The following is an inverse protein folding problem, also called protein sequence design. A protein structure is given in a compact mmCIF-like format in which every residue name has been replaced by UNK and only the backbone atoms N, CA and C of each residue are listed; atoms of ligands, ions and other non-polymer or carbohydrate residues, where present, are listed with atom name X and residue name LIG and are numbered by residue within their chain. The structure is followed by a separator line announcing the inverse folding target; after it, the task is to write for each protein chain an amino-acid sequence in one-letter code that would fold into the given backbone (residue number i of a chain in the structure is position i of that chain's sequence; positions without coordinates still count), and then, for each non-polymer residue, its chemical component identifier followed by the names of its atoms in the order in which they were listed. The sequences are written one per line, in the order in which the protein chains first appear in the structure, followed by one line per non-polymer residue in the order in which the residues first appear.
data_IF_751960190867
#
_entry.id   IF_751960190867
#
_cell.length_a   1.000
_cell.length_b   1.000
_cell.length_c   1.000
_cell.angle_alpha   90.00
_cell.angle_beta   90.00
_cell.angle_gamma   90.00
#
_symmetry.space_group_name_H-M   'P 1'
#
loop_
_entity.id
_entity.type
_entity.pdbx_description
1 polymer ?
#
# COMPACT_ATOMS: atom_id res chain seq x y z
N UNK A 1 -16.83 12.94 4.61
CA UNK A 1 -18.33 12.48 4.33
C UNK A 1 -18.96 11.63 5.39
N UNK A 2 -19.92 12.49 6.09
CA UNK A 2 -20.54 11.75 7.37
C UNK A 2 -21.98 10.73 7.13
N UNK A 3 -22.06 10.21 7.58
CA UNK A 3 -23.46 9.26 7.15
C UNK A 3 -24.52 9.79 7.95
N UNK A 4 -25.97 10.41 7.19
CA UNK A 4 -26.75 10.63 7.80
C UNK A 4 -27.90 10.16 8.33
N UNK A 5 -27.84 8.51 8.18
CA UNK A 5 -28.55 7.78 8.59
C UNK A 5 -28.33 7.04 9.87
N UNK A 6 -26.90 6.64 10.11
CA UNK A 6 -26.47 6.43 11.68
C UNK A 6 -27.14 7.99 12.71
N UNK A 7 -27.11 9.30 11.98
CA UNK A 7 -26.96 10.00 12.77
C UNK A 7 -28.76 10.10 13.02
N UNK A 8 -29.57 10.12 11.95
CA UNK A 8 -31.09 10.16 12.49
C UNK A 8 -31.47 9.11 13.21
N UNK A 9 -30.77 7.68 13.14
CA UNK A 9 -31.01 6.90 13.91
C UNK A 9 -30.71 6.59 15.32
N UNK A 10 -29.72 7.37 15.24
CA UNK A 10 -28.72 7.73 17.26
C UNK A 10 -30.02 8.02 18.06
N UNK A 11 -30.41 9.09 16.92
CA UNK A 11 -31.33 10.16 17.85
C UNK A 11 -33.16 10.01 17.59
N UNK A 12 -32.88 8.56 17.09
CA UNK A 12 -34.65 8.07 16.99
C UNK A 12 -36.04 8.95 16.43
N UNK A 13 -35.25 9.68 15.11
CA UNK A 13 -35.91 10.98 14.31
C UNK A 13 -37.19 10.11 14.04
N UNK A 14 -38.09 10.23 14.10
CA UNK A 14 -39.21 9.82 12.53
C UNK A 14 -38.96 10.99 11.59
N UNK A 15 -38.18 10.08 10.42
CA UNK A 15 -38.21 10.72 9.43
C UNK A 15 -39.13 9.92 8.16
N UNK A 16 -39.42 10.71 7.29
CA UNK A 16 -39.47 9.85 5.83
C UNK A 16 -38.89 10.86 4.65
N UNK A 17 -38.33 9.60 3.61
CA UNK A 17 -37.64 10.41 2.43
C UNK A 17 -38.65 9.90 1.43
N UNK A 18 -38.61 11.64 0.71
CA UNK A 18 -39.68 11.79 -0.28
C UNK A 18 -39.67 10.70 -1.26
N UNK A 19 -37.61 11.49 -1.86
CA UNK A 19 -37.19 10.83 -3.34
C UNK A 19 -35.51 10.41 -2.94
N UNK A 20 -35.80 9.44 -3.20
CA UNK A 20 -34.23 9.20 -3.33
C UNK A 20 -33.40 8.52 -5.13
N UNK A 21 -32.40 8.68 -4.89
CA UNK A 21 -31.93 8.29 -6.15
C UNK A 21 -30.87 7.21 -6.02
N UNK A 22 -31.91 5.72 -5.34
CA UNK A 22 -31.84 4.67 -4.78
C UNK A 22 -29.91 4.78 -4.08
N UNK A 23 -29.87 5.44 -2.92
CA UNK A 23 -28.73 5.62 -2.78
C UNK A 23 -28.55 4.66 -0.65
N UNK A 24 -28.38 3.33 -0.71
CA UNK A 24 -28.58 3.00 0.38
C UNK A 24 -27.90 3.75 1.62
N UNK A 25 -27.10 4.65 1.67
CA UNK A 25 -26.37 5.21 2.33
C UNK A 25 -26.46 6.85 2.04
N UNK A 26 -27.23 7.78 2.77
CA UNK A 26 -27.00 8.76 2.88
C UNK A 26 -25.84 9.99 3.54
N UNK A 27 -25.13 10.59 2.28
CA UNK A 27 -24.07 10.92 3.11
C UNK A 27 -23.56 12.59 2.98
N UNK A 28 -22.94 12.98 3.82
CA UNK A 28 -23.01 15.01 3.69
C UNK A 28 -21.83 15.06 4.12
N UNK A 29 -21.25 16.49 3.36
CA UNK A 29 -19.93 17.23 3.58
C UNK A 29 -19.73 18.33 4.68
N UNK A 30 -21.25 18.94 4.06
CA UNK A 30 -21.61 20.54 4.71
C UNK A 30 -22.59 20.54 5.04
N UNK A 31 -23.35 21.51 5.84
CA UNK A 31 -24.58 21.52 6.55
C UNK A 31 -24.47 23.17 6.51
N UNK A 32 -25.64 23.61 6.07
CA UNK A 32 -26.49 24.59 6.07
C UNK A 32 -27.70 25.05 6.70
N UNK A 33 -28.35 26.53 6.82
CA UNK A 33 -29.63 26.12 7.47
C UNK A 33 -30.44 27.74 7.03
N UNK A 34 -31.71 27.38 6.78
CA UNK A 34 -32.49 28.49 5.73
C UNK A 34 -32.38 28.66 4.87
N UNK A 35 -33.40 29.09 4.27
CA UNK A 35 -33.52 30.01 3.15
C UNK A 35 -32.43 30.52 1.92
N UNK A 36 -31.83 31.78 2.68
CA UNK A 36 -30.35 32.04 2.49
C UNK A 36 -29.55 31.07 1.56
N UNK A 37 -29.30 29.79 2.75
CA UNK A 37 -28.13 28.99 2.66
C UNK A 37 -28.94 28.16 1.04
N UNK A 38 -29.80 27.93 0.91
CA UNK A 38 -30.31 26.82 -0.03
C UNK A 38 -30.14 27.93 -1.23
N UNK A 39 -30.34 29.44 -1.28
CA UNK A 39 -30.22 29.83 -2.54
C UNK A 39 -29.18 30.35 -2.82
N UNK A 40 -28.29 30.59 -1.81
CA UNK A 40 -26.57 30.42 -1.73
C UNK A 40 -25.98 29.76 -2.76
N UNK A 41 -26.28 28.11 -2.02
CA UNK A 41 -26.06 26.87 -2.72
C UNK A 41 -26.03 27.01 -4.15
N UNK A 42 -27.62 27.03 -4.41
CA UNK A 42 -28.05 26.86 -5.64
C UNK A 42 -27.31 27.44 -6.40
N UNK A 43 -27.18 29.01 -6.47
CA UNK A 43 -26.51 30.21 -7.20
C UNK A 43 -25.35 30.02 -7.45
N UNK A 44 -24.70 29.16 -6.51
CA UNK A 44 -23.35 28.92 -6.45
C UNK A 44 -22.73 27.94 -7.51
N UNK A 45 -21.70 28.27 -8.10
CA UNK A 45 -20.41 27.58 -8.90
C UNK A 45 -19.89 26.44 -8.53
N UNK A 46 -19.93 25.78 -7.70
CA UNK A 46 -19.41 24.89 -6.66
C UNK A 46 -20.21 23.54 -7.26
N UNK A 47 -18.99 22.76 -7.95
CA UNK A 47 -19.16 21.53 -8.63
C UNK A 47 -19.68 20.48 -8.12
N UNK A 48 -20.32 19.48 -9.09
CA UNK A 48 -21.31 18.48 -8.51
C UNK A 48 -21.53 17.85 -7.31
N UNK A 49 -20.48 16.95 -6.64
CA UNK A 49 -20.32 16.67 -5.69
C UNK A 49 -19.94 17.04 -4.66
N UNK A 50 -19.92 18.43 -4.45
CA UNK A 50 -19.78 18.96 -3.10
C UNK A 50 -21.46 19.49 -2.98
N UNK A 51 -21.93 20.14 -4.20
CA UNK A 51 -23.45 20.25 -3.88
C UNK A 51 -24.53 19.05 -3.49
N UNK A 52 -23.99 18.03 -4.51
CA UNK A 52 -24.99 16.81 -3.69
C UNK A 52 -24.71 16.30 -2.37
N UNK A 53 -23.80 16.52 -1.86
CA UNK A 53 -23.42 16.32 -0.53
C UNK A 53 -23.66 17.36 0.54
N UNK A 54 -24.00 18.40 0.20
CA UNK A 54 -24.55 19.54 0.70
C UNK A 54 -25.96 19.44 1.47
N UNK A 55 -26.12 19.86 2.78
CA UNK A 55 -27.84 19.21 3.63
C UNK A 55 -28.12 21.01 3.98
N UNK A 56 -29.26 21.25 3.02
CA UNK A 56 -30.28 22.20 3.80
C UNK A 56 -30.60 21.93 4.66
N UNK A 57 -31.03 22.61 6.09
CA UNK A 57 -31.95 23.01 6.62
C UNK A 57 -32.93 23.84 6.60
N UNK A 58 -34.46 23.32 6.54
CA UNK A 58 -35.18 24.68 6.80
C UNK A 58 -36.63 24.04 7.38
N UNK A 59 -37.04 25.11 8.13
CA UNK A 59 -38.14 24.87 8.59
C UNK A 59 -39.97 25.17 7.76
N UNK A 60 -40.84 25.38 8.51
CA UNK A 60 -42.07 25.62 8.14
C UNK A 60 -41.92 27.36 7.14
N UNK A 61 -41.24 28.04 8.08
CA UNK A 61 -41.70 29.37 7.57
C UNK A 61 -40.62 29.51 6.52
N UNK A 62 -39.59 29.04 6.23
CA UNK A 62 -38.35 29.06 5.14
C UNK A 62 -39.13 28.73 3.65
N UNK A 63 -39.83 27.33 4.15
CA UNK A 63 -41.12 26.80 2.84
C UNK A 63 -42.21 27.60 2.56
N UNK A 64 -42.76 28.32 3.08
CA UNK A 64 -43.32 29.29 2.93
C UNK A 64 -42.90 30.38 1.84
N UNK A 65 -42.12 30.49 2.38
CA UNK A 65 -41.11 31.99 1.61
C UNK A 65 -40.16 31.17 0.47
N UNK A 66 -40.18 30.07 -0.01
CA UNK A 66 -39.62 29.60 -1.44
C UNK A 66 -40.94 29.39 -1.91
N UNK A 67 -42.30 29.43 -1.37
CA UNK A 67 -42.84 28.79 -2.65
C UNK A 67 -43.79 30.17 -2.92
N UNK A 68 -43.20 31.49 -2.21
CA UNK A 68 -43.47 32.68 -2.57
C UNK A 68 -42.66 33.17 -3.77
N UNK A 69 -40.96 32.67 -3.85
CA UNK A 69 -40.01 32.82 -4.73
C UNK A 69 -40.58 32.43 -5.97
N UNK A 70 -40.73 33.22 -6.67
CA UNK A 70 -40.94 33.09 -8.28
C UNK A 70 -39.32 32.52 -9.20
N UNK A 71 -38.54 32.09 -8.38
CA UNK A 71 -37.82 32.23 -9.43
C UNK A 71 -37.37 30.59 -9.55
N UNK A 72 -36.94 29.41 -10.51
CA UNK A 72 -36.79 28.39 -10.60
C UNK A 72 -35.32 28.62 -10.31
N UNK A 73 -35.23 27.59 -9.05
CA UNK A 73 -33.88 27.72 -8.70
C UNK A 73 -33.26 25.81 -8.70
N UNK A 74 -32.34 25.58 -9.46
CA UNK A 74 -31.66 24.51 -9.41
C UNK A 74 -30.82 24.03 -8.06
N UNK A 75 -31.65 22.96 -7.16
CA UNK A 75 -30.57 22.72 -6.18
C UNK A 75 -30.39 21.18 -6.03
N UNK A 76 -29.35 20.58 -6.15
CA UNK A 76 -28.66 19.31 -6.53
C UNK A 76 -28.61 18.47 -5.19
N UNK A 77 -28.69 19.18 -3.68
CA UNK A 77 -28.29 18.67 -2.41
C UNK A 77 -29.19 18.51 -1.98
N UNK A 78 -28.86 18.06 -0.57
CA UNK A 78 -29.78 17.22 0.34
C UNK A 78 -30.68 18.44 1.18
N UNK A 79 -32.25 18.40 0.77
CA UNK A 79 -33.20 19.56 1.67
C UNK A 79 -33.21 18.27 2.77
N UNK A 80 -33.31 18.98 3.70
CA UNK A 80 -33.95 18.61 5.33
C UNK A 80 -35.01 19.39 5.69
N UNK A 81 -36.58 19.22 5.92
CA UNK A 81 -37.70 20.22 6.28
C UNK A 81 -37.90 19.61 7.70
N UNK A 82 -38.23 20.42 8.46
CA UNK A 82 -38.43 19.90 10.12
C UNK A 82 -40.02 20.53 9.94
N UNK A 83 -40.58 19.72 10.10
CA UNK A 83 -42.32 20.61 10.85
C UNK A 83 -42.86 19.39 11.52
N UNK A 84 -43.66 19.71 12.53
CA UNK A 84 -44.36 18.97 13.28
C UNK A 84 -45.04 17.93 13.04
N UNK A 85 -45.17 17.96 11.99
CA UNK A 85 -46.41 16.80 11.09
C UNK A 85 -46.86 17.12 9.46
N UNK A 86 -46.38 15.94 8.79
CA UNK A 86 -46.54 15.67 7.31
C UNK A 86 -48.23 16.02 7.01
N UNK A 87 -48.95 17.05 6.97
CA UNK A 87 -49.92 17.58 6.39
C UNK A 87 -50.26 17.40 5.04
N UNK A 88 -51.14 17.30 4.34
CA UNK A 88 -51.59 17.38 2.57
C UNK A 88 -50.81 18.56 2.10
N UNK A 89 -51.12 19.62 2.57
CA UNK A 89 -50.21 20.64 1.89
C UNK A 89 -48.85 20.79 1.82
N UNK A 90 -48.08 20.53 3.12
CA UNK A 90 -46.85 20.05 2.78
C UNK A 90 -46.08 19.14 2.11
N UNK A 91 -47.05 17.98 2.03
CA UNK A 91 -46.81 16.93 1.24
C UNK A 91 -46.65 17.20 -0.24
N UNK A 92 -47.83 18.22 -0.78
CA UNK A 92 -48.18 18.45 -2.39
C UNK A 92 -46.75 19.36 -2.27
N UNK A 93 -46.41 20.41 -1.56
CA UNK A 93 -45.50 21.61 -2.01
C UNK A 93 -43.71 20.87 -2.03
N UNK A 94 -43.81 19.64 -1.32
CA UNK A 94 -42.40 18.87 -1.03
C UNK A 94 -42.42 18.32 -2.45
N UNK A 95 -43.39 17.86 -3.04
CA UNK A 95 -43.34 16.86 -4.38
C UNK A 95 -43.20 18.32 -5.19
N UNK A 96 -43.87 19.71 -5.86
CA UNK A 96 -43.88 20.34 -6.61
C UNK A 96 -42.56 20.70 -6.24
N UNK A 97 -41.61 20.86 -5.46
CA UNK A 97 -40.15 21.59 -4.94
C UNK A 97 -39.71 20.23 -6.06
N UNK A 98 -39.57 19.07 -5.68
CA UNK A 98 -38.56 18.17 -6.35
C UNK A 98 -38.65 18.58 -7.59
N UNK A 99 -40.00 18.20 -8.65
CA UNK A 99 -40.01 18.18 -9.60
C UNK A 99 -39.49 19.84 -10.22
N UNK A 100 -39.68 20.61 -9.59
CA UNK A 100 -39.12 21.99 -10.14
C UNK A 100 -37.85 22.12 -10.17
N UNK A 101 -37.31 21.85 -9.27
CA UNK A 101 -35.80 22.25 -8.64
C UNK A 101 -34.77 21.27 -8.75
N UNK A 102 -34.92 19.86 -9.57
CA UNK A 102 -33.91 18.61 -9.69
C UNK A 102 -33.10 18.05 -8.25
N UNK A 103 -33.97 18.63 -7.01
CA UNK A 103 -33.54 18.24 -6.02
C UNK A 103 -33.09 16.48 -5.57
N UNK A 104 -32.13 16.09 -5.31
CA UNK A 104 -31.36 14.61 -5.27
C UNK A 104 -31.79 13.78 -4.19
N UNK A 105 -32.13 14.73 -3.12
CA UNK A 105 -32.59 14.21 -1.47
C UNK A 105 -33.80 15.30 -1.18
N UNK A 106 -35.11 14.65 -0.19
CA UNK A 106 -35.53 15.29 0.45
C UNK A 106 -35.84 14.36 1.32
N UNK A 107 -35.62 15.01 2.35
CA UNK A 107 -35.85 14.35 3.99
C UNK A 107 -37.24 14.94 5.06
N UNK A 108 -37.97 14.81 4.84
CA UNK A 108 -38.90 14.82 6.26
C UNK A 108 -38.63 14.42 8.26
N UNK A 109 -38.56 15.64 8.51
CA UNK A 109 -37.94 14.97 9.68
C UNK A 109 -39.68 15.60 10.68
N UNK A 110 -40.48 14.60 11.08
CA UNK A 110 -42.06 14.30 11.73
C UNK A 110 -40.91 15.41 13.44
N UNK A 111 -41.14 16.69 13.61
CA UNK A 111 -40.52 17.34 14.89
C UNK A 111 -40.94 18.18 15.27
N UNK A 112 -41.02 19.05 16.45
CA UNK A 112 -41.28 19.87 17.43
C UNK A 112 -39.75 20.76 17.39
N UNK A 113 -38.58 20.09 17.30
CA UNK A 113 -37.27 20.45 17.01
C UNK A 113 -36.75 21.89 16.74
N UNK A 114 -36.42 22.86 17.11
CA UNK A 114 -35.89 23.73 16.57
C UNK A 114 -34.53 23.80 15.90
N UNK A 115 -35.15 24.21 14.40
CA UNK A 115 -34.13 23.85 13.24
C UNK A 115 -32.67 24.61 13.56
N UNK A 116 -32.42 25.39 13.99
CA UNK A 116 -30.64 25.60 14.55
C UNK A 116 -30.40 24.50 15.74
N UNK A 117 -31.38 24.07 16.50
CA UNK A 117 -30.86 22.91 17.54
C UNK A 117 -30.45 22.00 16.75
N UNK A 118 -31.43 21.41 15.47
CA UNK A 118 -31.21 20.31 15.05
C UNK A 118 -29.50 20.53 14.10
N UNK A 119 -29.88 21.56 13.47
CA UNK A 119 -28.25 22.12 13.17
C UNK A 119 -27.16 22.08 14.11
N UNK A 120 -27.11 22.40 15.59
CA UNK A 120 -26.32 22.42 16.29
C UNK A 120 -25.76 20.84 16.41
N UNK A 121 -26.59 20.10 16.55
CA UNK A 121 -26.82 18.64 16.89
C UNK A 121 -25.76 17.91 15.54
N UNK A 122 -26.35 18.40 13.99
CA UNK A 122 -25.65 17.58 13.45
C UNK A 122 -24.58 18.21 12.85
N UNK A 123 -24.03 19.58 13.16
CA UNK A 123 -22.81 20.24 13.26
C UNK A 123 -22.14 19.11 14.09
N UNK A 124 -22.23 18.90 15.60
CA UNK A 124 -21.46 18.71 16.38
C UNK A 124 -21.49 16.92 16.13
N UNK A 125 -22.53 16.31 15.83
CA UNK A 125 -22.15 15.05 14.97
C UNK A 125 -21.14 15.07 13.76
N UNK A 126 -20.97 15.77 13.42
CA UNK A 126 -20.34 15.56 12.13
C UNK A 126 -18.75 15.92 12.34
N UNK A 127 -18.63 16.69 12.97
CA UNK A 127 -16.89 17.15 14.09
C UNK A 127 -16.57 15.96 14.92
N UNK A 128 -17.90 15.70 15.74
CA UNK A 128 -17.11 14.47 16.49
C UNK A 128 -16.71 13.54 15.69
N UNK A 129 -17.55 12.94 14.73
CA UNK A 129 -17.25 12.21 13.44
C UNK A 129 -15.96 11.73 12.59
N UNK A 130 -15.71 13.26 12.77
CA UNK A 130 -14.44 13.57 11.98
C UNK A 130 -13.09 13.94 12.80
N UNK A 131 -13.43 13.98 14.33
CA UNK A 131 -12.33 13.88 15.73
C UNK A 131 -12.05 12.54 15.77
N UNK A 132 -12.83 11.74 15.72
CA UNK A 132 -13.00 10.39 16.17
C UNK A 132 -12.12 9.47 15.37
N UNK A 133 -12.54 9.95 13.70
CA UNK A 133 -11.82 9.27 12.93
C UNK A 133 -10.22 9.93 12.84
N UNK A 134 -10.09 11.16 13.09
CA UNK A 134 -8.48 11.67 13.22
C UNK A 134 -7.64 10.78 14.08
N UNK A 135 -8.69 10.79 15.92
CA UNK A 135 -7.61 9.85 16.22
C UNK A 135 -7.32 8.47 16.57
N UNK A 136 -8.43 7.83 15.43
CA UNK A 136 -8.14 6.30 15.35
C UNK A 136 -7.06 6.45 14.54
N UNK A 137 -7.18 7.48 13.32
CA UNK A 137 -6.18 7.29 12.57
C UNK A 137 -4.21 7.29 13.25
N UNK A 138 -4.71 8.10 14.02
CA UNK A 138 -3.20 8.51 14.39
C UNK A 138 -3.00 7.60 15.39
N UNK A 139 -3.81 6.81 16.28
CA UNK A 139 -3.16 5.31 17.32
C UNK A 139 -2.88 4.54 16.47
N UNK A 140 -3.59 4.43 14.96
CA UNK A 140 -3.37 3.68 14.06
C UNK A 140 -1.69 3.59 13.27
N UNK A 141 -1.86 4.78 13.11
CA UNK A 141 -0.05 4.94 12.87
C UNK A 141 1.10 5.23 13.75
N UNK A 142 0.40 5.35 15.01
CA UNK A 142 1.23 5.14 16.21
C UNK A 142 2.09 3.79 16.39
N UNK A 143 0.72 2.93 16.11
CA UNK A 143 0.87 1.06 16.15
C UNK A 143 1.76 1.12 15.40
N UNK A 144 1.77 1.52 13.87
CA UNK A 144 2.55 1.34 12.94
C UNK A 144 4.32 1.57 13.05
N UNK A 145 4.30 3.16 13.81
CA UNK A 145 5.31 3.33 14.27
C UNK A 145 6.02 2.79 15.25
N UNK A 146 5.31 2.63 16.48
CA UNK A 146 6.13 1.63 17.76
C UNK A 146 6.22 0.20 16.72
N UNK A 147 5.75 -0.42 15.78
CA UNK A 147 6.52 -1.14 15.14
C UNK A 147 7.68 -0.77 14.73
N UNK A 148 8.14 -0.13 13.90
CA UNK A 148 9.32 0.02 13.30
C UNK A 148 10.06 0.65 14.63
N UNK A 149 10.17 1.26 15.31
CA UNK A 149 10.96 1.01 16.82
C UNK A 149 11.49 -0.15 17.07
N UNK A 150 10.28 -1.54 17.07
CA UNK A 150 11.11 -2.39 17.41
C UNK A 150 11.49 -3.34 16.34
N UNK A 151 12.69 -4.44 16.55
CA UNK A 151 12.75 -5.54 15.66
C UNK A 151 11.79 -6.60 15.25
N UNK A 152 10.88 -6.29 14.86
CA UNK A 152 9.40 -7.07 14.44
C UNK A 152 9.60 -7.15 12.70
N UNK A 153 9.20 -8.63 12.69
CA UNK A 153 9.47 -9.08 11.04
C UNK A 153 8.08 -8.02 10.30
N UNK A 154 8.36 -8.20 8.66
CA UNK A 154 7.34 -7.80 7.81
C UNK A 154 6.06 -8.27 7.77
N UNK A 155 5.77 -9.33 8.22
CA UNK A 155 4.64 -10.16 8.34
C UNK A 155 3.60 -9.42 9.73
N UNK A 156 4.55 -9.14 10.51
CA UNK A 156 3.67 -8.35 11.48
C UNK A 156 3.33 -7.05 11.56
N UNK A 157 4.09 -6.35 10.60
CA UNK A 157 3.55 -5.17 9.94
C UNK A 157 2.11 -4.95 9.35
N UNK A 158 2.67 -6.28 8.37
CA UNK A 158 1.06 -6.75 7.27
C UNK A 158 0.06 -7.17 7.98
N UNK A 159 -0.05 -7.77 9.40
CA UNK A 159 -0.92 -8.25 10.34
C UNK A 159 -1.75 -6.59 11.04
N UNK A 160 -0.79 -5.87 11.24
CA UNK A 160 -1.11 -4.91 11.34
C UNK A 160 -1.96 -3.87 10.69
N UNK A 161 -1.10 -3.47 9.52
CA UNK A 161 -1.73 -2.98 8.52
C UNK A 161 -3.10 -3.53 7.93
N UNK A 162 -3.45 -4.85 8.02
CA UNK A 162 -4.71 -5.70 7.80
C UNK A 162 -5.96 -5.55 8.87
N UNK A 163 -5.39 -4.89 9.81
CA UNK A 163 -6.39 -4.08 11.18
C UNK A 163 -6.97 -3.07 10.76
N UNK A 164 -5.81 -2.09 10.18
CA UNK A 164 -6.61 -0.98 10.03
C UNK A 164 -7.52 -0.63 8.49
N UNK A 165 -6.74 -1.54 7.33
CA UNK A 165 -7.24 -1.18 6.18
C UNK A 165 -8.35 -2.19 6.24
N UNK A 166 -8.44 -3.14 6.84
CA UNK A 166 -9.89 -4.25 7.17
C UNK A 166 -9.81 -4.85 5.61
N UNK A 167 -8.70 -4.72 4.53
CA UNK A 167 -8.50 -5.49 3.36
C UNK A 167 -7.21 -5.68 3.47
N UNK A 168 -7.25 -7.33 2.48
CA UNK A 168 -6.04 -7.69 2.34
C UNK A 168 -4.91 -7.21 1.84
N UNK A 169 -3.50 -7.77 1.93
CA UNK A 169 -2.17 -7.13 1.54
C UNK A 169 -1.40 -8.18 1.38
N UNK A 170 -0.58 -7.81 0.18
CA UNK A 170 0.57 -8.27 -0.11
C UNK A 170 1.99 -7.64 -0.59
N UNK A 171 3.12 -7.91 0.15
CA UNK A 171 4.66 -7.18 -0.31
C UNK A 171 5.34 -8.22 -0.85
N UNK A 172 5.89 -7.59 -1.75
CA UNK A 172 6.86 -7.59 -3.23
C UNK A 172 8.10 -6.96 -3.08
N UNK A 173 9.22 -8.28 -3.16
CA UNK A 173 11.14 -7.59 -3.22
C UNK A 173 10.77 -6.86 -4.78
N UNK A 174 11.76 -6.30 -4.87
CA UNK A 174 12.21 -5.74 -6.39
C UNK A 174 12.32 -6.55 -7.45
N UNK A 175 12.30 -8.24 -7.33
CA UNK A 175 12.06 -9.80 -7.90
C UNK A 175 10.84 -9.49 -8.36
N UNK A 176 9.71 -9.49 -7.49
CA UNK A 176 8.42 -9.44 -7.34
C UNK A 176 8.04 -11.46 -6.42
N UNK A 177 9.20 -11.82 -5.99
CA UNK A 177 8.66 -12.30 -5.09
C UNK A 177 8.06 -12.31 -4.09
N UNK A 178 6.76 -13.07 -3.24
CA UNK A 178 6.04 -12.37 -1.74
C UNK A 178 7.18 -12.59 -0.67
N UNK A 179 7.11 -11.59 0.24
CA UNK A 179 7.64 -11.29 1.19
C UNK A 179 7.38 -11.71 2.51
N UNK A 180 5.62 -10.88 2.26
CA UNK A 180 4.92 -10.97 3.10
C UNK A 180 3.82 -10.70 2.22
N UNK A 181 2.30 -11.53 3.27
CA UNK A 181 1.24 -11.14 2.75
C UNK A 181 -0.13 -11.38 3.56
N UNK A 182 -0.85 -10.61 4.09
CA UNK A 182 -1.90 -11.44 5.15
C UNK A 182 -2.69 -12.66 4.62
N UNK A 183 -2.75 -13.15 6.47
CA UNK A 183 -2.22 -14.94 6.45
C UNK A 183 -4.17 -15.19 6.94
N UNK A 184 -4.63 -14.06 7.69
CA UNK A 184 -5.94 -13.94 8.38
C UNK A 184 -7.41 -14.25 7.78
N UNK A 185 -7.30 -14.49 6.58
CA UNK A 185 -8.87 -14.48 5.28
C UNK A 185 -8.74 -15.22 4.23
N UNK A 186 -10.14 -15.52 4.15
CA UNK A 186 -10.04 -16.67 3.07
C UNK A 186 -9.98 -15.74 1.91
N UNK A 187 -9.35 -15.96 0.69
CA UNK A 187 -9.29 -15.13 -0.10
C UNK A 187 -9.60 -15.70 -1.62
N UNK A 188 -10.96 -14.85 -2.09
CA UNK A 188 -11.81 -15.91 -3.60
C UNK A 188 -11.20 -14.89 -4.61
N UNK A 189 -10.50 -14.25 -4.31
CA UNK A 189 -9.76 -13.38 -5.52
C UNK A 189 -8.61 -14.45 -6.63
N UNK A 190 -8.93 -14.80 -7.74
CA UNK A 190 -8.18 -16.08 -7.91
C UNK A 190 -6.59 -16.01 -8.64
N UNK A 191 -6.51 -14.50 -8.89
CA UNK A 191 -5.13 -14.14 -9.17
C UNK A 191 -3.95 -13.74 -7.71
N UNK A 192 -4.74 -13.60 -7.35
CA UNK A 192 -4.09 -13.34 -5.42
C UNK A 192 -3.86 -14.39 -4.93
N UNK A 193 -5.16 -15.27 -5.25
CA UNK A 193 -4.55 -16.77 -4.44
C UNK A 193 -3.70 -17.43 -5.40
N UNK A 194 -3.57 -17.27 -7.13
CA UNK A 194 -1.43 -17.62 -7.28
C UNK A 194 -1.13 -17.50 -7.07
N UNK A 195 -0.68 -16.16 -6.95
CA UNK A 195 0.26 -14.92 -5.84
C UNK A 195 0.75 -15.77 -5.03
N UNK A 196 -0.29 -15.92 -3.99
CA UNK A 196 0.45 -16.54 -2.72
C UNK A 196 0.98 -17.74 -2.82
N UNK A 197 0.12 -18.73 -3.51
CA UNK A 197 0.42 -20.18 -3.81
C UNK A 197 1.77 -20.44 -4.87
N UNK A 198 2.12 -19.35 -5.69
CA UNK A 198 3.19 -19.59 -5.95
C UNK A 198 4.61 -18.93 -5.32
N UNK A 199 4.20 -18.17 -4.52
CA UNK A 199 4.85 -17.30 -3.76
C UNK A 199 5.78 -15.86 -4.71
N UNK A 200 5.44 -15.64 -5.67
CA UNK A 200 6.11 -15.06 -6.93
C UNK A 200 4.78 -14.71 -7.97
N UNK A 201 5.01 -13.14 -8.34
CA UNK A 201 4.71 -13.03 -9.21
C UNK A 201 4.99 -12.70 -10.57
N UNK A 202 4.18 -13.90 -11.19
CA UNK A 202 4.95 -14.26 -12.74
C UNK A 202 5.11 -13.43 -13.39
N UNK A 203 6.19 -13.60 -14.77
CA UNK A 203 6.27 -12.41 -15.52
C UNK A 203 5.08 -12.24 -16.39
N UNK A 204 4.61 -13.38 -17.40
CA UNK A 204 3.06 -13.04 -17.58
C UNK A 204 2.26 -12.09 -16.74
N UNK A 205 1.88 -11.97 -15.51
CA UNK A 205 0.94 -11.58 -14.77
C UNK A 205 1.45 -10.14 -14.83
N UNK A 206 3.09 -9.87 -14.57
CA UNK A 206 3.41 -8.39 -14.99
C UNK A 206 3.31 -7.82 -16.09
N UNK A 207 3.17 -8.53 -17.51
CA UNK A 207 3.31 -8.00 -18.64
C UNK A 207 1.61 -7.66 -18.44
N UNK A 208 0.50 -8.22 -17.47
CA UNK A 208 -0.72 -8.01 -18.24
C UNK A 208 -1.06 -6.79 -17.22
N UNK A 209 -0.55 -6.39 -16.20
CA UNK A 209 -0.17 -5.52 -15.56
C UNK A 209 0.26 -4.18 -15.72
N UNK A 210 1.95 -4.18 -16.61
CA UNK A 210 2.46 -3.56 -17.37
C UNK A 210 1.23 -2.96 -18.60
N UNK A 211 -0.15 -3.23 -18.75
CA UNK A 211 -0.95 -2.42 -19.80
C UNK A 211 -0.82 -0.77 -19.50
N UNK A 212 -0.76 -0.23 -21.02
CA UNK A 212 -0.92 1.12 -21.20
C UNK A 212 0.04 1.88 -19.81
N UNK A 213 1.52 1.37 -19.98
CA UNK A 213 2.76 1.98 -18.98
C UNK A 213 2.43 2.27 -17.73
N UNK A 214 1.94 1.06 -16.99
CA UNK A 214 1.41 1.13 -15.87
C UNK A 214 2.50 1.55 -14.74
N UNK A 215 3.49 0.49 -15.19
CA UNK A 215 4.80 0.54 -14.54
C UNK A 215 5.80 1.99 -14.29
N UNK A 216 5.65 2.58 -15.27
CA UNK A 216 6.10 4.23 -15.47
C UNK A 216 5.25 5.20 -15.12
N UNK A 217 3.77 4.84 -14.82
CA UNK A 217 3.09 5.85 -14.07
C UNK A 217 2.95 5.49 -12.89
N UNK A 218 3.19 4.27 -12.88
CA UNK A 218 3.34 4.10 -10.94
C UNK A 218 4.59 4.29 -10.26
N UNK A 219 5.62 4.41 -11.26
CA UNK A 219 7.29 4.88 -10.55
C UNK A 219 7.20 6.46 -10.33
N UNK A 220 7.12 7.19 -11.41
CA UNK A 220 6.50 8.39 -10.92
C UNK A 220 5.40 9.22 -10.41
N UNK A 221 4.55 8.19 -10.23
CA UNK A 221 3.07 8.67 -9.49
C UNK A 221 3.68 8.97 -7.89
N UNK A 222 3.31 10.08 -7.32
CA UNK A 222 3.23 10.00 -5.55
C UNK A 222 1.87 9.29 -5.18
N UNK A 223 1.27 8.89 -5.66
CA UNK A 223 -0.03 7.92 -5.27
C UNK A 223 -0.45 6.69 -5.74
N UNK A 224 -1.09 6.12 -4.81
CA UNK A 224 -1.43 4.15 -5.62
C UNK A 224 -2.17 4.91 -6.56
N UNK A 225 -2.07 3.93 -7.11
CA UNK A 225 -2.46 3.34 -8.77
C UNK A 225 -3.32 2.34 -8.45
N UNK A 226 -4.59 2.55 -8.92
CA UNK A 226 -5.08 1.26 -9.25
C UNK A 226 -4.69 0.57 -10.55
N UNK A 227 -4.85 -1.08 -10.62
CA UNK A 227 -4.52 -1.58 -12.19
C UNK A 227 -5.63 -1.69 -13.15
N UNK A 228 -5.51 -0.94 -14.04
CA UNK A 228 -6.38 -0.60 -14.99
C UNK A 228 -6.45 -1.09 -15.83
N UNK A 229 -6.26 -2.26 -16.08
CA UNK A 229 -6.37 -3.33 -17.21
C UNK A 229 -7.95 -4.27 -16.98
N UNK A 230 -8.12 -3.91 -18.34
CA UNK A 230 -9.72 -4.58 -18.65
C UNK A 230 -9.49 -5.87 -18.03
N UNK A 231 -8.47 -7.13 -18.35
CA UNK A 231 -8.76 -7.92 -17.88
C UNK A 231 -8.73 -8.34 -16.28
N UNK A 232 -8.42 -7.53 -15.28
CA UNK A 232 -8.65 -7.76 -14.07
C UNK A 232 -10.22 -6.30 -13.30
N UNK A 233 -10.89 -6.22 -14.56
CA UNK A 233 -11.85 -5.41 -14.70
C UNK A 233 -13.73 -6.77 -13.75
N UNK A 234 -13.30 -7.99 -14.55
CA UNK A 234 -14.22 -8.80 -13.26
C UNK A 234 -13.80 -9.25 -12.03
N UNK A 235 -12.83 -8.62 -11.62
CA UNK A 235 -12.35 -9.15 -10.48
C UNK A 235 -12.09 -8.19 -9.37
N UNK A 236 -11.80 -8.00 -7.83
CA UNK A 236 -11.56 -7.07 -7.14
C UNK A 236 -10.51 -6.09 -7.42
N UNK A 237 -10.96 -4.62 -7.02
CA UNK A 237 -10.24 -3.49 -7.68
C UNK A 237 -8.65 -3.93 -7.18
N UNK A 238 -7.59 -3.32 -7.11
CA UNK A 238 -6.17 -3.60 -7.04
C UNK A 238 -5.37 -2.50 -7.11
N UNK A 239 -5.16 -2.18 -5.46
CA UNK A 239 -4.25 -0.75 -5.61
C UNK A 239 -2.52 -0.91 -5.54
N UNK A 240 -1.85 -0.20 -6.20
CA UNK A 240 -0.26 -0.68 -6.09
C UNK A 240 0.52 0.58 -6.02
N UNK A 241 1.33 0.20 -5.03
CA UNK A 241 2.39 1.14 -4.26
C UNK A 241 3.70 0.97 -4.08
N UNK A 242 4.60 1.52 -4.72
CA UNK A 242 6.06 0.73 -4.84
C UNK A 242 6.65 1.52 -3.47
N UNK A 243 7.56 0.63 -2.84
CA UNK A 243 8.70 0.36 -2.16
C UNK A 243 9.75 1.38 -2.41
N UNK A 244 9.91 2.44 -2.30
CA UNK A 244 11.10 2.94 -2.47
C UNK A 244 12.33 3.29 -1.65
N UNK A 245 13.27 3.07 -1.87
CA UNK A 245 14.57 2.75 -0.42
C UNK A 245 15.80 3.96 -1.35
N UNK A 246 15.90 4.87 -1.35
CA UNK A 246 16.85 6.06 -2.00
C UNK A 246 16.70 6.27 -3.52
N UNK A 247 15.28 6.83 -3.56
CA UNK A 247 14.55 7.29 -4.76
C UNK A 247 14.66 5.80 -5.67
N UNK A 248 14.94 4.53 -5.43
CA UNK A 248 14.64 3.45 -6.08
C UNK A 248 13.50 2.38 -5.39
N UNK A 249 12.86 1.93 -6.43
CA UNK A 249 11.78 0.99 -6.35
C UNK A 249 12.59 -0.13 -5.96
N UNK A 250 12.41 -0.86 -4.73
CA UNK A 250 12.63 -2.04 -3.88
C UNK A 250 11.83 -2.96 -3.46
N UNK A 251 10.90 -2.93 -3.97
CA UNK A 251 9.25 -3.57 -4.21
C UNK A 251 8.20 -2.92 -3.79
N UNK A 252 7.15 -3.61 -4.53
CA UNK A 252 5.62 -3.08 -4.42
C UNK A 252 4.58 -3.75 -3.24
N UNK A 253 3.95 -2.67 -2.59
CA UNK A 253 2.55 -2.93 -1.74
C UNK A 253 1.30 -3.15 -2.52
N UNK A 254 0.66 -3.84 -2.39
CA UNK A 254 -0.55 -4.31 -2.91
C UNK A 254 -1.25 -4.48 -2.47
N UNK A 255 -2.86 -3.89 -2.56
CA UNK A 255 -3.79 -4.17 -1.76
C UNK A 255 -5.41 -4.47 -2.50
N UNK A 256 -5.81 -5.66 -2.01
CA UNK A 256 -7.04 -5.96 -2.90
C UNK A 256 -8.51 -5.14 -2.08
N UNK A 257 -9.24 -4.71 -2.51
CA UNK A 257 -10.70 -4.58 -2.48
C UNK A 257 -11.48 -5.32 -2.25
N UNK A 258 -11.71 -6.03 -0.92
CA UNK A 258 -11.82 -7.19 -0.92
C UNK A 258 -13.70 -7.48 0.13
N UNK A 259 -12.96 -6.67 1.42
CA UNK A 259 -14.09 -6.61 2.53
C UNK A 259 -14.27 -5.38 2.30
N UNK A 260 -14.03 -4.24 1.66
CA UNK A 260 -14.60 -3.00 1.87
C UNK A 260 -13.94 -2.39 0.43
N UNK A 261 -14.75 -1.31 -0.08
CA UNK A 261 -14.52 -0.63 -1.04
C UNK A 261 -12.71 0.54 -0.14
N UNK A 262 -11.89 0.52 -0.98
CA UNK A 262 -10.82 1.17 -1.18
C UNK A 262 -10.92 2.51 -0.86
N UNK A 263 -11.46 3.46 -0.06
CA UNK A 263 -11.66 4.90 0.52
C UNK A 263 -9.98 5.36 -0.24
N UNK A 264 -9.83 6.89 -0.09
CA UNK A 264 -8.74 7.92 -0.70
C UNK A 264 -8.02 7.66 0.68
N UNK A 265 -8.21 7.37 2.03
CA UNK A 265 -7.35 7.23 3.00
C UNK A 265 -6.68 6.16 3.40
N UNK A 266 -7.17 5.25 2.66
CA UNK A 266 -7.10 3.67 2.57
C UNK A 266 -5.55 3.67 1.80
N UNK A 267 -5.58 4.64 1.07
CA UNK A 267 -4.75 4.72 -0.41
C UNK A 267 -3.42 5.81 0.76
N UNK A 268 -3.71 6.57 1.76
CA UNK A 268 -2.66 7.24 2.42
C UNK A 268 -1.74 6.23 3.05
N UNK A 269 -3.00 5.19 3.95
CA UNK A 269 -2.07 4.38 4.89
C UNK A 269 -1.38 3.37 4.08
N UNK A 270 -1.81 3.14 3.07
CA UNK A 270 -1.16 1.96 1.93
C UNK A 270 0.72 2.73 2.13
N UNK A 271 0.07 4.47 1.25
CA UNK A 271 1.61 4.88 1.50
C UNK A 271 2.49 4.84 2.69
N UNK A 272 2.01 4.53 4.15
CA UNK A 272 2.62 5.00 5.11
C UNK A 272 3.17 3.73 5.23
N UNK A 273 2.17 2.56 5.25
CA UNK A 273 3.18 1.04 5.70
C UNK A 273 4.12 0.88 3.82
N UNK A 274 3.86 1.23 2.80
CA UNK A 274 5.56 1.23 2.02
C UNK A 274 6.04 2.03 2.59
N UNK A 275 6.17 3.31 3.33
CA UNK A 275 7.28 3.58 3.81
C UNK A 275 8.12 3.02 5.08
N UNK A 276 6.80 2.59 6.03
CA UNK A 276 7.59 1.43 6.88
C UNK A 276 8.07 -0.05 6.55
N UNK A 277 7.78 -0.72 5.32
CA UNK A 277 8.62 -1.42 5.02
C UNK A 277 9.81 -1.54 4.00
N UNK A 278 10.04 0.20 3.43
CA UNK A 278 11.09 0.80 2.97
C UNK A 278 12.44 1.10 3.87
N UNK A 279 12.16 1.18 5.50
CA UNK A 279 13.11 1.15 6.63
C UNK A 279 13.76 -0.26 6.89
N UNK A 280 12.61 -1.37 6.44
CA UNK A 280 13.15 -2.66 6.79
C UNK A 280 14.01 -3.20 5.68
N UNK A 281 13.68 -2.70 4.42
CA UNK A 281 14.24 -3.35 3.31
C UNK A 281 15.29 -2.86 3.19
N UNK A 282 15.55 -0.90 3.69
CA UNK A 282 16.94 -0.34 3.86
C UNK A 282 18.23 -1.11 4.67
N UNK A 283 17.51 -1.39 6.36
CA UNK A 283 18.09 -2.18 6.84
C UNK A 283 18.89 -3.67 6.39
N UNK A 284 18.16 -4.69 5.92
CA UNK A 284 18.51 -5.54 5.63
C UNK A 284 19.72 -5.51 4.06
N UNK A 285 18.94 -4.06 3.58
CA UNK A 285 20.06 -4.14 2.24
C UNK A 285 21.56 -3.62 2.89
N UNK A 286 21.44 -2.73 4.07
CA UNK A 286 22.92 -2.17 4.60
C UNK A 286 23.42 -3.26 5.52
N UNK A 287 22.56 -4.65 6.11
CA UNK A 287 23.47 -5.35 7.07
C UNK A 287 24.06 -6.45 6.08
N UNK A 288 23.27 -6.80 4.92
CA UNK A 288 23.68 -7.76 3.78
C UNK A 288 24.99 -7.15 3.70
N UNK A 289 24.79 -6.01 3.13
CA UNK A 289 25.99 -4.77 2.12
C UNK A 289 27.41 -5.08 3.27
N UNK A 290 27.35 -4.82 4.61
CA UNK A 290 28.29 -4.70 5.54
C UNK A 290 28.74 -5.90 6.02
N UNK A 291 28.26 -7.41 5.75
CA UNK A 291 28.57 -8.73 5.52
C UNK A 291 29.76 -8.60 4.61
N UNK A 292 29.19 -8.67 3.52
CA UNK A 292 29.40 -8.72 2.35
C UNK A 292 31.35 -8.00 2.47
N UNK A 293 30.97 -6.28 2.66
CA UNK A 293 32.31 -5.97 2.62
C UNK A 293 33.39 -6.75 3.90
N UNK A 294 33.00 -7.22 5.14
CA UNK A 294 33.25 -7.74 6.16
C UNK A 294 34.13 -9.07 5.91
N UNK A 295 33.47 -10.19 4.95
CA UNK A 295 33.73 -11.36 4.06
C UNK A 295 35.04 -10.80 3.31
N UNK A 296 34.93 -9.82 2.68
CA UNK A 296 35.91 -9.25 1.00
C UNK A 296 37.04 -8.65 2.26
N UNK A 297 36.64 -8.13 3.43
CA UNK A 297 38.21 -7.76 4.06
C UNK A 297 38.83 -8.70 4.54
N UNK A 298 38.07 -9.72 5.11
CA UNK A 298 38.82 -10.82 6.14
C UNK A 298 39.29 -11.60 4.97
N UNK A 299 39.22 -11.96 3.46
CA UNK A 299 39.55 -12.59 2.53
C UNK A 299 41.06 -12.00 2.12
N UNK A 300 40.73 -10.82 1.91
CA UNK A 300 42.19 -9.90 1.76
C UNK A 300 43.05 -9.95 2.39
N UNK A 301 42.74 -9.62 3.91
CA UNK A 301 43.32 -9.76 5.22
C UNK A 301 44.37 -11.13 5.10
N UNK A 302 43.59 -12.31 4.94
CA UNK A 302 44.01 -13.74 5.25
C UNK A 302 44.79 -14.18 4.12
N UNK A 303 44.50 -13.60 2.54
CA UNK A 303 45.39 -13.70 1.07
C UNK A 303 46.52 -12.98 1.29
N UNK A 304 46.63 -11.68 2.58
CA UNK A 304 47.79 -10.70 2.51
C UNK A 304 48.78 -11.25 3.26
N UNK A 305 48.03 -12.47 4.43
CA UNK A 305 49.02 -12.68 5.41
C UNK A 305 49.57 -11.96 5.98
N UNK A 306 48.15 -11.03 6.26
CA UNK A 306 48.04 -9.61 7.82
C UNK A 306 47.50 -10.38 8.44
N UNK A 307 46.83 -11.05 9.11
CA UNK A 307 46.43 -12.03 10.31
C UNK A 307 47.74 -12.36 11.26
N UNK A 308 47.62 -11.89 12.50
CA UNK A 308 49.15 -12.05 13.21
C UNK A 308 49.01 -13.34 13.84
N UNK A 309 48.27 -14.10 13.94
CA UNK A 309 48.23 -15.66 13.99
C UNK A 309 46.66 -16.29 13.63
N UNK A 310 46.92 -18.08 13.78
CA UNK A 310 45.49 -18.85 13.24
C UNK A 310 44.35 -18.84 13.87
N UNK A 311 44.74 -18.45 15.39
CA UNK A 311 43.70 -18.24 16.12
C UNK A 311 42.66 -16.58 16.18
N UNK A 312 43.14 -16.06 15.73
CA UNK A 312 42.58 -14.87 15.69
C UNK A 312 41.84 -14.81 14.38
N UNK A 313 42.54 -15.23 13.16
CA UNK A 313 42.03 -15.80 11.93
C UNK A 313 40.85 -17.16 11.77
N UNK A 314 40.37 -17.63 12.84
CA UNK A 314 39.41 -18.50 13.46
C UNK A 314 38.50 -17.65 13.44
N UNK A 315 38.70 -17.28 14.92
CA UNK A 315 37.77 -16.18 15.35
C UNK A 315 36.92 -15.36 14.27
N UNK A 316 37.70 -14.70 13.68
CA UNK A 316 37.07 -13.69 12.40
C UNK A 316 36.20 -14.47 11.42
N UNK A 317 36.75 -15.61 11.30
CA UNK A 317 35.96 -16.63 9.96
C UNK A 317 34.34 -17.33 10.95
N UNK A 318 34.70 -17.81 12.19
CA UNK A 318 33.84 -18.05 12.88
C UNK A 318 32.61 -17.02 12.87
N UNK A 319 32.67 -15.30 13.38
CA UNK A 319 31.70 -14.43 13.16
C UNK A 319 31.10 -14.42 12.20
N UNK A 320 31.73 -15.02 11.37
CA UNK A 320 30.81 -14.57 9.62
C UNK A 320 30.54 -15.77 9.37
N UNK A 321 30.39 -17.08 10.29
CA UNK A 321 29.85 -18.49 9.81
C UNK A 321 30.38 -18.87 8.90
N UNK A 322 31.17 -18.81 8.46
CA UNK A 322 32.69 -19.31 7.67
C UNK A 322 32.40 -20.78 8.72
N UNK A 323 32.07 -21.69 7.72
CA UNK A 323 32.46 -23.64 8.15
C UNK A 323 33.93 -23.90 7.16
N UNK A 324 34.56 -23.53 7.90
CA UNK A 324 36.49 -23.90 7.60
C UNK A 324 36.51 -25.50 7.65
N UNK A 325 36.71 -25.95 6.71
CA UNK A 325 37.05 -27.11 6.41
C UNK A 325 38.53 -27.42 6.76
N UNK A 326 39.36 -28.78 6.81
CA UNK A 326 40.74 -28.69 6.85
C UNK A 326 41.89 -28.88 6.10
N UNK A 327 40.80 -28.02 4.91
CA UNK A 327 42.31 -27.95 3.56
C UNK A 327 41.50 -26.83 3.14
N UNK A 328 42.35 -25.93 2.72
CA UNK A 328 42.64 -24.73 2.01
C UNK A 328 43.15 -24.69 0.52
N UNK A 329 42.19 -24.08 -0.42
CA UNK A 329 43.55 -23.60 -1.67
C UNK A 329 43.05 -22.37 -2.12
N UNK A 330 43.82 -21.80 -2.72
CA UNK A 330 43.59 -19.90 -3.60
C UNK A 330 43.68 -20.69 -5.11
N UNK A 331 42.33 -20.62 -5.57
CA UNK A 331 42.36 -20.34 -7.04
C UNK A 331 42.51 -19.03 -7.69
N UNK A 332 43.17 -19.15 -8.80
CA UNK A 332 43.26 -17.83 -9.49
C UNK A 332 42.92 -18.29 -11.03
N UNK A 333 42.02 -16.73 -10.99
CA UNK A 333 41.67 -17.33 -12.33
C UNK A 333 42.10 -15.90 -12.95
N UNK A 334 42.51 -16.32 -14.40
CA UNK A 334 43.38 -15.05 -14.97
C UNK A 334 42.55 -14.73 -16.10
N UNK A 335 42.44 -13.35 -16.89
CA UNK A 335 41.58 -13.01 -17.80
C UNK A 335 42.31 -13.22 -19.19
N UNK A 336 42.11 -14.00 -20.25
CA UNK A 336 42.74 -14.46 -21.23
C UNK A 336 43.10 -13.00 -22.36
N UNK A 337 41.84 -12.05 -22.26
CA UNK A 337 41.60 -11.01 -23.59
C UNK A 337 41.56 -9.53 -22.71
N UNK A 338 42.13 -9.20 -21.89
CA UNK A 338 42.77 -7.63 -21.51
C UNK A 338 41.51 -6.84 -21.72
N UNK A 339 40.12 -7.48 -21.42
CA UNK A 339 38.83 -6.82 -20.68
C UNK A 339 38.51 -7.14 -19.58
N UNK A 340 38.50 -6.08 -18.61
CA UNK A 340 37.91 -6.17 -17.18
C UNK A 340 37.10 -7.94 -16.92
N UNK A 341 37.42 -7.95 -16.05
CA UNK A 341 36.27 -9.22 -15.00
C UNK A 341 34.86 -8.22 -15.20
N UNK A 342 33.73 -8.71 -15.15
CA UNK A 342 32.46 -8.07 -14.87
C UNK A 342 31.98 -8.42 -13.81
N UNK A 343 31.23 -8.27 -12.71
CA UNK A 343 30.47 -8.35 -11.58
C UNK A 343 29.59 -9.54 -11.99
N UNK A 344 29.18 -9.67 -13.06
CA UNK A 344 28.31 -10.88 -13.29
C UNK A 344 29.15 -11.85 -13.56
N UNK A 345 29.95 -12.05 -14.36
CA UNK A 345 31.11 -13.32 -14.40
C UNK A 345 31.59 -13.77 -13.53
N UNK A 346 31.97 -13.06 -12.24
CA UNK A 346 32.38 -13.44 -11.31
C UNK A 346 31.38 -13.69 -9.86
N UNK A 347 30.60 -13.58 -10.08
CA UNK A 347 29.38 -13.68 -9.69
C UNK A 347 28.35 -15.22 -9.81
N UNK A 348 28.37 -15.62 -11.26
CA UNK A 348 28.20 -16.31 -11.70
C UNK A 348 29.65 -18.19 -11.21
N UNK A 349 30.56 -17.53 -11.40
CA UNK A 349 31.55 -18.57 -10.75
C UNK A 349 31.36 -18.58 -9.51
N UNK A 350 31.28 -17.91 -8.73
CA UNK A 350 31.39 -17.40 -7.32
C UNK A 350 30.24 -18.63 -6.66
N UNK A 351 29.22 -18.69 -7.68
CA UNK A 351 27.68 -19.31 -7.59
C UNK A 351 27.95 -21.09 -7.76
N UNK A 352 29.12 -21.09 -8.95
CA UNK A 352 29.32 -22.64 -9.60
C UNK A 352 30.41 -23.13 -8.36
N UNK A 353 31.35 -22.36 -7.81
CA UNK A 353 31.82 -22.57 -6.77
C UNK A 353 31.51 -22.96 -5.23
N UNK A 354 30.47 -22.23 -4.76
CA UNK A 354 29.77 -22.84 -3.82
C UNK A 354 28.92 -23.77 -3.54
N UNK A 355 28.39 -24.50 -4.91
CA UNK A 355 27.85 -25.57 -4.98
C UNK A 355 28.79 -26.82 -5.02
N UNK A 356 30.04 -26.64 -5.31
CA UNK A 356 31.03 -27.71 -4.80
C UNK A 356 31.77 -27.37 -3.47
N UNK A 357 31.97 -26.49 -3.00
CA UNK A 357 33.20 -26.17 -2.35
C UNK A 357 32.20 -25.26 -0.71
N UNK A 358 32.18 -26.17 0.29
CA UNK A 358 31.62 -25.29 1.69
C UNK A 358 31.48 -24.08 1.58
N UNK A 359 33.07 -23.75 1.48
CA UNK A 359 33.55 -22.34 1.65
C UNK A 359 34.04 -21.98 0.18
N UNK A 360 33.04 -20.77 -0.47
CA UNK A 360 34.09 -20.34 -1.23
C UNK A 360 33.90 -18.53 -1.19
N UNK A 361 34.87 -17.79 -0.18
CA UNK A 361 34.93 -16.44 -0.80
C UNK A 361 36.23 -15.75 -2.25
N UNK A 362 35.82 -14.59 -2.62
CA UNK A 362 36.66 -14.12 -3.17
C UNK A 362 36.98 -12.52 -3.26
N UNK A 363 38.07 -12.31 -4.02
CA UNK A 363 38.16 -11.04 -4.40
C UNK A 363 38.74 -10.96 -5.54
N UNK A 364 38.47 -9.94 -6.19
CA UNK A 364 39.50 -9.33 -7.34
C UNK A 364 40.23 -8.63 -7.30
N UNK A 365 41.06 -7.80 -8.58
CA UNK A 365 41.37 -6.67 -8.77
C UNK A 365 41.26 -6.84 -10.34
N UNK A 366 41.78 -5.54 -11.38
CA UNK A 366 41.55 -5.06 -12.35
C UNK A 366 41.82 -6.45 -13.42
N UNK A 367 42.74 -7.65 -13.11
CA UNK A 367 42.90 -7.97 -13.97
C UNK A 367 42.67 -9.76 -13.20
N UNK A 368 42.76 -10.08 -12.28
CA UNK A 368 42.77 -11.37 -12.03
C UNK A 368 41.72 -11.24 -10.46
N UNK A 369 40.76 -12.84 -10.81
CA UNK A 369 39.90 -13.27 -9.87
C UNK A 369 40.87 -13.83 -8.87
N UNK A 370 41.01 -13.98 -6.71
CA UNK A 370 41.15 -14.85 -6.63
C UNK A 370 40.09 -15.36 -5.64
N UNK A 371 40.01 -16.94 -5.43
CA UNK A 371 39.34 -17.76 -4.99
C UNK A 371 39.86 -18.73 -3.74
N UNK A 372 38.93 -17.72 -2.41
CA UNK A 372 39.68 -18.96 -1.59
C UNK A 372 38.70 -20.32 -1.21
N UNK A 373 38.92 -21.33 -1.29
CA UNK A 373 38.10 -22.19 -1.61
C UNK A 373 38.31 -23.20 0.51
N UNK A 374 37.70 -24.08 0.56
CA UNK A 374 37.73 -24.87 1.70
C UNK A 374 37.03 -26.26 1.11
N UNK A 375 37.73 -27.35 1.12
CA UNK A 375 37.35 -28.89 0.83
C UNK A 375 38.07 -29.69 2.33
N UNK A 376 36.70 -30.97 2.01
CA UNK A 376 37.33 -31.95 3.44
C UNK A 376 38.44 -33.03 2.83
N UNK A 377 38.88 -33.05 1.72
CA UNK A 377 39.73 -34.47 1.48
C UNK A 377 40.33 -33.56 -0.05
N UNK A 378 41.87 -33.52 -0.18
CA UNK A 378 42.72 -33.28 -0.96
C UNK A 378 42.27 -34.27 -2.04
N UNK A 379 41.64 -35.45 -2.29
CA UNK A 379 41.88 -35.97 -3.60
C UNK A 379 40.61 -35.31 -3.96
N UNK A 380 39.86 -34.76 -4.18
CA UNK A 380 38.47 -34.13 -4.34
C UNK A 380 38.62 -32.94 -4.92
N UNK A 381 39.60 -32.21 -4.53
CA UNK A 381 40.03 -30.86 -5.45
C UNK A 381 40.42 -30.86 -7.51
N UNK A 382 41.53 -32.49 -7.48
CA UNK A 382 41.97 -32.11 -8.91
C UNK A 382 40.46 -32.87 -9.43
N UNK A 383 40.09 -33.69 -9.13
CA UNK A 383 38.76 -34.27 -9.76
C UNK A 383 37.37 -33.80 -9.73
N UNK A 384 36.97 -32.56 -9.42
CA UNK A 384 35.89 -31.85 -9.36
C UNK A 384 36.39 -30.70 -9.89
N UNK A 385 37.40 -30.01 -9.15
CA UNK A 385 37.45 -28.32 -9.77
C UNK A 385 38.20 -28.28 -11.09
N UNK A 386 39.27 -28.74 -11.62
CA UNK A 386 39.90 -28.99 -13.23
C UNK A 386 38.78 -29.14 -14.36
N UNK A 387 37.99 -30.51 -14.03
CA UNK A 387 37.24 -30.97 -15.33
C UNK A 387 35.85 -30.21 -15.01
N UNK A 388 35.34 -29.55 -14.48
CA UNK A 388 33.90 -28.94 -13.67
C UNK A 388 34.68 -27.37 -14.37
N UNK A 389 35.80 -26.50 -13.72
CA UNK A 389 36.02 -25.40 -14.36
C UNK A 389 36.24 -25.52 -15.70
N UNK A 390 37.16 -26.36 -15.98
CA UNK A 390 37.90 -26.14 -18.22
C UNK A 390 36.31 -25.88 -18.42
N UNK A 391 35.11 -27.40 -18.57
CA UNK A 391 34.36 -27.39 -19.19
C UNK A 391 33.50 -26.15 -19.25
N UNK A 392 33.62 -25.49 -17.95
CA UNK A 392 32.22 -24.05 -17.90
C UNK A 392 33.00 -22.99 -18.79
N UNK A 393 34.61 -22.67 -18.35
CA UNK A 393 35.25 -21.62 -19.01
C UNK A 393 35.38 -21.64 -20.75
N UNK A 394 35.03 -23.56 -21.42
CA UNK A 394 35.25 -23.69 -22.73
C UNK A 394 33.91 -23.40 -23.29
N UNK A 395 32.94 -23.62 -22.43
CA UNK A 395 31.37 -23.30 -23.01
C UNK A 395 31.00 -21.64 -23.05
N UNK A 396 31.92 -20.92 -22.27
CA UNK A 396 31.39 -19.55 -22.89
C UNK A 396 32.18 -18.87 -22.99
N UNK A 397 33.31 -19.21 -23.42
CA UNK A 397 34.40 -18.41 -24.48
C UNK A 397 33.33 -18.57 -26.25
#
# INVERSE_FOLDING_TARGET
MVNLNDFLSKHKFEYTILNSNNLSEITFSSIGIGINDYIFIADSNYGGDYVNSHITILDSSDMSHLLNCNKKIIYSGILIVISTSMDTNLSEMLNKLHKENDISTIIHIASRLDSNYFYSELIKYKNDSFEYFQNSLVNECINLMDLLSKDVEIEAIVSTAYKILKNPLIILDKYHRIVAHTSSFEIHDPIWKTLIDDKYCSPSLLKIIGYNDFWLRLDKSNEPLFIDNVKFSSNARKALFPIKVRDKSRGYVALLESSKKISPNDLQILKIISKAIAIKFSKEDMVSKAAEMLSENLTKELLLGRMPNEGLASIHCEALGWNLNNYFSVLEIKHLSGSKLTDNSLKLISTILKDIFPLCVHTNNTKRAYFLISFKNRKNLYKTAYYNLEAIMKEKN
#
